data_IF_154864503584
#
_entry.id   IF_154864503584
#
_cell.length_a   1.000
_cell.length_b   1.000
_cell.length_c   1.000
_cell.angle_alpha   90.00
_cell.angle_beta   90.00
_cell.angle_gamma   90.00
#
_symmetry.space_group_name_H-M   'P 1'
#
loop_
_entity.id
_entity.type
_entity.pdbx_description
1 polymer ?
#
# COMPACT_ATOMS: atom_id res chain seq x y z
N UNK A 1 6.89 -1.91 -10.46
CA UNK A 1 6.83 -3.68 -9.91
C UNK A 1 5.35 -3.90 -10.75
N UNK A 2 5.57 -4.77 -11.49
CA UNK A 2 3.86 -5.18 -12.09
C UNK A 2 3.51 -6.70 -11.28
N UNK A 3 2.80 -6.77 -11.28
CA UNK A 3 1.60 -7.68 -10.91
C UNK A 3 0.89 -8.00 -11.40
N UNK A 4 0.47 -9.67 -11.25
CA UNK A 4 -0.71 -10.32 -12.05
C UNK A 4 -1.91 -10.07 -10.97
N UNK A 5 -2.77 -9.81 -11.81
CA UNK A 5 -4.58 -10.03 -11.25
C UNK A 5 -4.49 -11.18 -10.44
N UNK A 6 -5.55 -10.88 -9.87
CA UNK A 6 -5.74 -12.13 -8.23
C UNK A 6 -4.89 -12.49 -7.56
N UNK A 7 -3.57 -11.63 -7.65
CA UNK A 7 -2.37 -12.17 -6.82
C UNK A 7 -2.79 -11.08 -5.88
N UNK A 8 -1.71 -11.61 -4.89
CA UNK A 8 -0.92 -10.36 -3.92
C UNK A 8 0.12 -9.99 -3.81
N UNK A 9 -0.10 -8.27 -4.00
CA UNK A 9 0.69 -7.12 -4.04
C UNK A 9 1.00 -6.55 -2.35
N UNK A 10 2.72 -6.36 -2.12
CA UNK A 10 3.32 -5.52 -1.36
C UNK A 10 4.22 -4.92 -1.52
N UNK A 11 3.61 -3.34 -1.25
CA UNK A 11 4.68 -2.24 -1.73
C UNK A 11 5.15 -2.09 -0.55
N UNK A 12 6.82 -1.87 -0.32
CA UNK A 12 7.48 -1.06 0.86
C UNK A 12 7.26 -0.04 1.09
N UNK A 13 7.38 0.54 2.36
CA UNK A 13 7.36 1.82 2.62
C UNK A 13 8.25 1.80 3.77
N UNK A 14 9.45 1.73 3.97
CA UNK A 14 11.13 1.98 4.73
C UNK A 14 10.99 3.71 5.19
N UNK A 15 10.31 3.16 6.29
CA UNK A 15 10.58 4.50 7.16
C UNK A 15 10.90 4.71 8.19
N UNK A 16 12.05 5.67 8.82
CA UNK A 16 13.44 5.56 9.93
C UNK A 16 12.60 6.55 11.25
N UNK A 17 12.87 6.58 12.05
CA UNK A 17 12.53 7.49 13.04
C UNK A 17 11.81 6.40 14.69
N UNK A 18 11.98 6.86 15.29
CA UNK A 18 12.17 6.85 16.99
C UNK A 18 11.34 8.15 17.72
N UNK A 19 10.10 7.61 18.06
CA UNK A 19 8.75 7.13 17.80
C UNK A 19 9.18 6.62 16.27
N UNK A 20 8.46 5.27 16.07
CA UNK A 20 8.21 4.34 14.57
C UNK A 20 7.08 5.64 14.32
N UNK A 21 7.33 6.01 12.73
CA UNK A 21 5.99 7.16 12.51
C UNK A 21 4.98 6.41 11.99
N UNK A 22 3.97 6.98 12.26
CA UNK A 22 2.65 6.39 11.38
C UNK A 22 2.94 6.60 9.64
N UNK A 23 2.50 5.66 8.67
CA UNK A 23 2.47 5.46 7.48
C UNK A 23 1.11 5.74 7.53
N UNK A 24 0.69 6.67 6.20
CA UNK A 24 -0.19 6.54 5.37
C UNK A 24 -0.37 6.59 3.61
N UNK A 25 -0.87 5.95 3.08
CA UNK A 25 -0.82 5.55 1.49
C UNK A 25 -1.66 6.52 1.06
N UNK A 26 -0.79 6.99 -0.39
CA UNK A 26 -1.34 7.38 -1.50
C UNK A 26 -1.19 7.24 -2.68
N UNK A 27 -2.57 6.98 -3.47
CA UNK A 27 -2.37 6.45 -5.07
C UNK A 27 -3.18 7.52 -5.61
N UNK A 28 -1.55 8.01 -6.56
CA UNK A 28 -1.96 9.57 -7.21
C UNK A 28 -1.96 10.83 -6.00
N UNK A 29 -3.29 10.62 -6.61
CA UNK A 29 -3.72 12.10 -5.30
C UNK A 29 -4.76 11.61 -4.32
N UNK A 30 -5.46 10.51 -4.14
CA UNK A 30 -6.13 10.03 -3.51
C UNK A 30 -5.48 9.03 -2.10
N UNK A 31 -5.95 9.44 -0.99
CA UNK A 31 -5.72 8.59 0.19
C UNK A 31 -6.59 7.20 0.20
N UNK A 32 -5.49 6.44 0.36
CA UNK A 32 -5.67 5.10 0.10
C UNK A 32 -6.98 4.50 1.89
N UNK A 33 -7.76 3.87 1.23
CA UNK A 33 -8.70 4.09 2.65
C UNK A 33 -8.12 1.94 2.84
N UNK A 34 -8.44 1.40 4.37
CA UNK A 34 -8.33 -0.21 4.81
C UNK A 34 -9.80 -0.25 4.21
N UNK A 35 -9.84 -1.87 3.57
CA UNK A 35 -10.65 -2.40 3.41
C UNK A 35 -9.90 -3.89 3.85
N UNK A 36 -11.41 -4.95 3.46
CA UNK A 36 -10.81 -6.60 3.18
C UNK A 36 -9.93 -6.97 2.37
N UNK A 37 -9.62 -6.06 1.57
CA UNK A 37 -8.52 -6.25 0.57
C UNK A 37 -7.16 -5.64 0.76
N UNK A 38 -7.23 -4.60 1.26
CA UNK A 38 -6.49 -3.38 1.81
C UNK A 38 -6.23 -3.16 2.84
N UNK A 39 -4.62 -2.99 3.09
CA UNK A 39 -4.28 -3.20 4.63
C UNK A 39 -2.61 -2.48 4.61
N UNK A 40 -2.56 -1.53 5.55
CA UNK A 40 -1.24 -1.51 5.96
C UNK A 40 -0.70 -1.81 6.75
N UNK A 41 0.25 -2.59 6.77
CA UNK A 41 0.93 -3.66 7.60
C UNK A 41 1.71 -2.69 8.72
N UNK A 42 2.22 -3.01 10.27
CA UNK A 42 3.14 -2.35 11.11
C UNK A 42 4.20 -1.86 10.18
N UNK A 43 4.64 -2.66 9.41
CA UNK A 43 5.94 -2.57 8.94
C UNK A 43 6.17 -1.40 8.49
N UNK A 44 4.84 -0.81 7.94
CA UNK A 44 4.73 0.52 6.93
C UNK A 44 4.00 0.10 5.29
N UNK A 45 3.88 -1.01 5.18
CA UNK A 45 3.92 -1.62 3.93
C UNK A 45 2.86 -1.85 3.71
N UNK A 46 2.16 -1.31 2.20
CA UNK A 46 0.75 -1.73 1.82
C UNK A 46 0.79 -3.02 1.38
N UNK A 47 -0.27 -3.75 1.75
CA UNK A 47 -0.34 -5.12 1.35
C UNK A 47 -2.06 -5.07 0.38
N UNK A 48 -2.04 -5.54 -0.70
CA UNK A 48 -3.17 -5.39 -1.46
C UNK A 48 -3.19 -7.10 -1.76
N UNK A 49 -4.65 -7.97 -1.44
CA UNK A 49 -4.85 -8.89 -1.95
C UNK A 49 -6.27 -9.03 -3.21
N UNK A 50 -5.86 -9.95 -3.72
CA UNK A 50 -6.65 -10.23 -4.89
C UNK A 50 -6.27 -8.61 -5.90
N UNK A 51 -5.70 -8.50 -6.47
CA UNK A 51 -5.16 -7.47 -6.79
C UNK A 51 -5.92 -7.42 -8.24
N UNK A 52 -6.46 -6.35 -8.67
CA UNK A 52 -7.27 -5.88 -9.54
C UNK A 52 -6.94 -4.99 -10.41
N UNK A 53 -7.62 -4.83 -12.08
CA UNK A 53 -6.67 -3.98 -12.94
C UNK A 53 -6.71 -1.99 -12.25
N UNK A 54 -7.83 -2.08 -11.42
CA UNK A 54 -8.01 -0.55 -11.08
C UNK A 54 -7.22 -0.50 -9.49
N UNK A 55 -6.64 -1.12 -9.22
CA UNK A 55 -5.77 -1.36 -8.56
C UNK A 55 -4.06 -0.80 -9.03
N UNK A 56 -4.21 -0.74 -10.21
CA UNK A 56 -3.05 -0.22 -10.97
C UNK A 56 -2.59 1.53 -10.95
N UNK A 57 -2.17 1.85 -10.30
CA UNK A 57 -1.36 3.47 -10.51
C UNK A 57 0.06 3.32 -10.12
N UNK A 58 0.11 4.86 -9.35
CA UNK A 58 0.92 5.23 -9.06
C UNK A 58 0.81 4.99 -7.43
N UNK A 59 1.40 4.68 -6.37
CA UNK A 59 1.53 4.99 -4.57
C UNK A 59 2.56 5.76 -3.82
N UNK A 60 2.27 6.22 -3.34
CA UNK A 60 3.32 7.03 -2.53
C UNK A 60 3.06 6.73 -1.10
N UNK A 61 3.90 6.37 -0.04
CA UNK A 61 3.73 6.73 1.38
C UNK A 61 4.31 7.48 1.90
N UNK A 62 3.49 8.44 3.05
CA UNK A 62 3.79 9.55 3.57
C UNK A 62 3.83 9.49 4.90
#
# INVERSE_FOLDING_TARGET
VEIIEGLKAVLPCVTMGNPKPSVSWVKGETVVKETARIAVLDSGNLRIHNVQREDAGQYRCV
#
